data_IF_583704197704
#
_entry.id   IF_583704197704
#
_cell.length_a   1.000
_cell.length_b   1.000
_cell.length_c   1.000
_cell.angle_alpha   90.00
_cell.angle_beta   90.00
_cell.angle_gamma   90.00
#
_symmetry.space_group_name_H-M   'P 1'
#
loop_
_entity.id
_entity.type
_entity.pdbx_description
1 polymer ?
#
# COMPACT_ATOMS: atom_id res chain seq x y z
N UNK A 1 20.13 2.34 -0.29
CA UNK A 1 18.96 2.61 0.20
C UNK A 1 18.15 1.05 -0.55
N UNK A 2 17.54 0.32 0.34
CA UNK A 2 17.06 -0.77 -0.35
C UNK A 2 15.41 -0.34 -0.58
N UNK A 3 15.17 -0.81 -1.71
CA UNK A 3 14.25 -0.88 -2.47
C UNK A 3 12.55 -0.98 -1.54
N UNK A 4 11.95 -0.08 -1.44
CA UNK A 4 10.74 -0.02 -0.44
C UNK A 4 9.14 -0.42 -1.50
N UNK A 5 8.99 -1.47 -0.41
CA UNK A 5 7.44 -2.28 -1.12
C UNK A 5 6.28 -1.84 -0.28
N UNK A 6 5.06 -2.24 -0.67
CA UNK A 6 3.59 -1.43 -0.40
C UNK A 6 2.83 -3.07 -0.39
N UNK A 7 2.60 -3.76 0.39
CA UNK A 7 1.21 -4.76 0.35
C UNK A 7 0.43 -4.10 0.70
N UNK A 8 -1.08 -4.18 -0.14
CA UNK A 8 -2.40 -3.23 0.08
C UNK A 8 -3.48 -4.10 0.18
N UNK A 9 -4.03 -4.35 1.35
CA UNK A 9 -5.23 -5.23 1.63
C UNK A 9 -6.69 -5.34 0.49
N UNK A 10 -6.96 -6.00 0.54
CA UNK A 10 -8.34 -6.37 0.03
C UNK A 10 -9.77 -5.76 0.95
N UNK A 11 -10.98 -5.32 0.02
CA UNK A 11 -12.13 -4.47 0.51
C UNK A 11 -11.89 -5.71 2.09
N UNK A 12 -12.41 -5.13 2.91
CA UNK A 12 -12.92 -5.89 4.68
C UNK A 12 -11.22 -6.54 5.18
N UNK A 13 -10.38 -6.25 4.55
CA UNK A 13 -9.05 -6.57 4.89
C UNK A 13 -8.27 -5.60 6.01
N UNK A 14 -7.46 -6.01 6.57
CA UNK A 14 -6.87 -4.98 7.35
C UNK A 14 -5.09 -5.81 7.22
N UNK A 15 -3.84 -4.47 7.72
CA UNK A 15 -2.82 -5.37 7.86
C UNK A 15 -2.26 -6.51 8.17
N UNK A 16 -3.34 -7.21 9.45
CA UNK A 16 -2.79 -8.26 10.27
C UNK A 16 -3.67 -9.41 9.51
N UNK A 17 -4.27 -9.50 8.51
CA UNK A 17 -4.42 -10.71 7.76
C UNK A 17 -4.20 -11.58 6.73
N UNK A 18 -4.67 -12.30 6.44
CA UNK A 18 -4.97 -13.40 5.39
C UNK A 18 -2.51 -13.48 5.55
N UNK A 19 -1.38 -13.23 4.39
CA UNK A 19 -0.63 -13.39 4.43
C UNK A 19 0.51 -12.56 3.97
N UNK A 20 0.09 -11.58 4.48
CA UNK A 20 0.59 -9.67 4.68
C UNK A 20 1.70 -10.08 5.69
N UNK A 21 1.31 -10.17 6.71
CA UNK A 21 1.82 -10.36 8.00
C UNK A 21 3.33 -11.53 7.50
N UNK A 22 3.03 -12.70 7.20
CA UNK A 22 4.06 -13.05 6.65
C UNK A 22 5.15 -13.01 5.82
N UNK A 23 4.33 -12.47 4.19
CA UNK A 23 5.57 -11.77 3.02
C UNK A 23 6.18 -10.50 3.35
N UNK A 24 5.55 -9.47 4.74
CA UNK A 24 6.55 -8.83 4.74
C UNK A 24 7.11 -9.01 5.86
N UNK A 25 7.33 -10.01 6.88
CA UNK A 25 8.55 -10.69 6.82
C UNK A 25 9.52 -11.35 5.98
N UNK A 26 9.02 -12.02 5.28
CA UNK A 26 9.95 -12.76 4.52
C UNK A 26 10.76 -11.09 3.39
N UNK A 27 10.42 -10.68 3.16
CA UNK A 27 10.62 -9.69 2.08
C UNK A 27 11.62 -8.78 2.96
N UNK A 28 11.02 -8.12 4.25
CA UNK A 28 12.18 -7.65 5.19
C UNK A 28 13.33 -8.24 5.95
N UNK A 29 13.06 -9.79 5.89
CA UNK A 29 14.40 -10.42 5.70
C UNK A 29 15.44 -11.05 4.78
N UNK A 30 14.72 -10.63 3.73
CA UNK A 30 15.46 -10.09 2.31
C UNK A 30 16.21 -8.39 1.91
N UNK A 31 16.17 -8.13 3.15
CA UNK A 31 16.36 -6.46 2.97
C UNK A 31 15.64 -5.07 2.44
N UNK A 32 14.39 -5.90 1.91
CA UNK A 32 13.70 -4.64 1.59
C UNK A 32 12.98 -3.93 3.07
N UNK A 33 12.43 -2.65 2.33
CA UNK A 33 11.75 -1.57 3.60
C UNK A 33 10.36 -2.30 3.12
N UNK A 34 9.40 -2.65 4.22
CA UNK A 34 8.01 -3.13 3.33
C UNK A 34 7.14 -2.47 4.77
N UNK A 35 5.78 -1.43 3.99
CA UNK A 35 4.73 -1.41 4.65
C UNK A 35 3.43 -1.81 4.34
N UNK A 36 3.04 -1.97 5.36
CA UNK A 36 1.12 -2.82 4.77
C UNK A 36 0.27 -1.22 5.32
N UNK A 37 -0.12 -0.35 4.77
CA UNK A 37 -0.87 0.37 5.45
C UNK A 37 -2.41 -0.02 5.76
N UNK A 38 -2.54 0.37 6.96
CA UNK A 38 -4.44 0.27 6.65
C UNK A 38 -5.15 1.57 6.05
N UNK A 39 -5.52 0.61 4.85
CA UNK A 39 -6.48 1.36 4.29
C UNK A 39 -7.92 1.89 5.11
N UNK A 40 -8.48 3.03 4.29
CA UNK A 40 -9.87 3.84 4.90
C UNK A 40 -11.01 3.35 4.07
N UNK A 41 -11.85 2.88 5.51
CA UNK A 41 -13.38 2.52 4.60
C UNK A 41 -13.36 1.41 4.11
N UNK A 42 -12.65 0.53 4.57
CA UNK A 42 -12.31 -0.84 4.19
C UNK A 42 -13.68 -1.16 3.71
N UNK A 43 -14.59 -1.64 4.53
CA UNK A 43 -16.04 -1.80 4.19
C UNK A 43 -16.80 -1.46 3.53
N UNK A 44 -16.57 -0.57 2.81
CA UNK A 44 -17.33 0.39 1.58
C UNK A 44 -16.12 1.15 1.09
N UNK A 45 -15.25 0.33 -0.18
CA UNK A 45 -13.83 1.57 -0.22
C UNK A 45 -14.13 2.31 -1.22
N UNK A 46 -13.68 3.60 -1.20
CA UNK A 46 -14.08 4.48 -2.40
C UNK A 46 -12.47 4.47 -2.62
N UNK A 47 -12.62 4.36 -4.42
CA UNK A 47 -11.28 4.55 -5.36
C UNK A 47 -10.43 5.85 -4.67
N UNK A 48 -11.24 6.93 -4.68
CA UNK A 48 -10.45 8.18 -4.49
C UNK A 48 -9.65 8.39 -2.87
N UNK A 49 -10.75 8.26 -2.19
CA UNK A 49 -9.77 7.66 -0.52
C UNK A 49 -8.75 6.94 -0.99
N UNK A 50 -8.97 5.52 -1.39
CA UNK A 50 -7.86 5.07 -1.38
C UNK A 50 -6.72 5.57 -1.77
N UNK A 51 -6.76 6.07 -3.88
CA UNK A 51 -5.69 6.58 -4.24
C UNK A 51 -4.76 7.80 -3.58
N UNK A 52 -5.78 8.39 -3.06
CA UNK A 52 -5.17 9.65 -2.23
C UNK A 52 -4.44 9.37 -0.81
N UNK A 53 -4.83 7.96 -0.47
CA UNK A 53 -3.71 7.86 0.89
C UNK A 53 -2.85 6.86 -0.18
N UNK A 54 -2.92 6.50 -0.89
CA UNK A 54 -1.78 5.90 -1.38
C UNK A 54 -0.51 7.10 -1.56
N UNK A 55 -1.32 7.84 -2.44
CA UNK A 55 0.00 8.78 -2.71
C UNK A 55 0.69 9.53 -1.75
N UNK A 56 -0.53 9.69 -0.27
CA UNK A 56 0.20 10.42 0.56
C UNK A 56 1.37 9.36 1.18
N UNK A 57 0.70 8.30 1.57
CA UNK A 57 1.94 6.76 2.21
C UNK A 57 3.15 6.95 0.86
N UNK A 58 2.97 6.74 -0.21
CA UNK A 58 4.25 5.93 -0.76
C UNK A 58 5.15 7.60 -1.38
N UNK A 59 4.80 8.33 -0.65
CA UNK A 59 5.89 10.00 -0.89
C UNK A 59 7.10 10.21 -2.09
N UNK A 60 6.02 9.62 -3.30
CA UNK A 60 7.07 9.54 -4.93
C UNK A 60 7.27 11.01 -5.31
N UNK A 61 8.29 11.23 -5.53
CA UNK A 61 7.93 12.88 -6.80
C UNK A 61 7.84 12.01 -7.87
N UNK A 62 7.14 12.47 -8.96
CA UNK A 62 7.44 12.83 -10.38
C UNK A 62 6.56 12.26 -11.54
N UNK A 63 5.14 11.39 -11.19
CA UNK A 63 4.73 11.38 -12.31
C UNK A 63 3.03 12.27 -11.33
N UNK A 64 2.94 13.18 -12.59
CA UNK A 64 1.20 13.37 -11.98
C UNK A 64 0.56 12.40 -12.47
N UNK A 65 -0.36 12.23 -11.26
CA UNK A 65 -1.41 11.03 -11.37
C UNK A 65 -2.56 11.68 -12.58
N UNK A 66 -2.46 12.94 -13.36
CA UNK A 66 -3.54 13.18 -14.22
C UNK A 66 -2.75 12.67 -15.91
N UNK A 67 -1.73 11.54 -15.93
CA UNK A 67 -1.82 10.81 -16.75
C UNK A 67 -2.29 9.50 -17.25
N UNK A 68 -2.67 8.86 -15.84
CA UNK A 68 -3.26 7.67 -16.00
C UNK A 68 -4.77 7.44 -15.70
N UNK A 69 -5.46 8.12 -15.58
CA UNK A 69 -7.13 8.69 -15.95
C UNK A 69 -7.32 9.29 -17.12
N UNK A 70 -6.82 9.57 -18.45
CA UNK A 70 -6.87 9.85 -19.56
C UNK A 70 -6.61 9.04 -20.29
#
# INVERSE_FOLDING_TARGET
MGEKVYIIHNWDGTPGTNWYPWLKQELEAKGFLVVVPEMPDTAEPVIEKWVEHLVLAVKRPCVTWKALMT
#
